data_IF_872815394627
#
_entry.id   IF_872815394627
#
_cell.length_a   1.000
_cell.length_b   1.000
_cell.length_c   1.000
_cell.angle_alpha   90.00
_cell.angle_beta   90.00
_cell.angle_gamma   90.00
#
_symmetry.space_group_name_H-M   'P 1'
#
loop_
_entity.id
_entity.type
_entity.pdbx_description
1 polymer ?
#
# COMPACT_ATOMS: atom_id res chain seq x y z
N UNK A 1 33.73 1.21 19.05
CA UNK A 1 32.44 0.58 20.23
C UNK A 1 31.08 0.26 20.08
N UNK A 2 30.70 -0.55 20.42
CA UNK A 2 29.20 -1.09 20.19
C UNK A 2 28.53 -0.37 21.29
N UNK A 3 27.91 0.88 20.94
CA UNK A 3 26.89 0.89 21.72
C UNK A 3 25.94 0.25 22.00
N UNK A 4 25.60 -0.34 23.31
CA UNK A 4 24.23 -0.53 23.83
C UNK A 4 23.06 0.11 23.64
N UNK A 5 22.66 0.28 22.40
CA UNK A 5 21.09 1.01 22.32
C UNK A 5 20.08 0.93 22.93
N UNK A 6 20.16 -0.93 23.14
CA UNK A 6 19.05 -1.12 24.23
C UNK A 6 18.86 -0.25 25.44
N UNK A 7 19.21 0.45 26.46
CA UNK A 7 19.83 1.29 27.22
C UNK A 7 18.96 2.29 26.82
N UNK A 8 18.97 2.79 26.01
CA UNK A 8 18.03 4.19 25.54
C UNK A 8 16.56 4.10 25.20
N UNK A 9 15.65 4.94 25.84
CA UNK A 9 14.40 4.97 25.50
C UNK A 9 14.13 5.54 23.62
N UNK A 10 13.13 5.08 22.64
CA UNK A 10 13.12 4.82 21.56
C UNK A 10 13.02 6.48 21.00
N UNK A 11 12.33 7.39 22.22
CA UNK A 11 12.47 9.07 21.96
C UNK A 11 13.79 9.58 22.18
N UNK A 12 14.89 8.57 23.45
CA UNK A 12 16.03 9.19 23.32
C UNK A 12 16.90 9.12 22.04
N UNK A 13 16.72 7.89 21.63
CA UNK A 13 17.14 7.49 20.23
C UNK A 13 17.23 8.21 18.90
N UNK A 14 15.98 8.53 18.81
CA UNK A 14 15.23 9.67 17.70
C UNK A 14 15.98 10.86 18.39
N UNK A 15 15.93 11.74 18.94
CA UNK A 15 16.84 12.75 19.21
C UNK A 15 17.82 12.85 19.42
N UNK A 16 18.64 11.90 19.57
CA UNK A 16 20.14 11.91 19.46
C UNK A 16 20.08 11.54 17.87
N UNK A 17 19.55 10.82 17.26
CA UNK A 17 19.77 11.08 15.71
C UNK A 17 19.47 12.64 14.80
N UNK A 18 18.48 13.27 15.29
CA UNK A 18 18.31 14.34 14.59
C UNK A 18 18.46 15.83 15.92
N UNK A 19 19.42 16.07 16.72
CA UNK A 19 19.99 16.91 17.79
C UNK A 19 21.10 17.66 17.11
N UNK A 20 21.57 16.90 15.93
CA UNK A 20 22.91 18.10 15.36
C UNK A 20 23.97 17.98 15.49
N UNK A 21 24.06 16.99 16.65
CA UNK A 21 25.23 16.13 17.55
C UNK A 21 26.08 15.25 16.36
N UNK A 22 27.00 15.09 16.42
CA UNK A 22 28.14 13.88 16.16
C UNK A 22 28.09 12.46 16.92
N UNK A 23 27.56 11.60 16.53
CA UNK A 23 27.64 10.58 17.52
C UNK A 23 28.17 9.25 16.71
N UNK A 24 29.06 9.61 15.93
CA UNK A 24 29.48 8.81 15.02
C UNK A 24 28.53 8.51 13.59
N UNK A 25 30.09 8.17 12.44
CA UNK A 25 29.23 7.62 11.14
C UNK A 25 28.05 6.96 10.79
N UNK A 26 27.87 6.02 11.84
CA UNK A 26 27.01 4.85 11.37
C UNK A 26 25.61 4.89 12.69
N UNK A 27 25.68 5.79 13.54
CA UNK A 27 25.26 5.82 14.64
C UNK A 27 23.32 5.53 14.38
N UNK A 28 23.19 6.63 13.63
CA UNK A 28 21.82 6.75 13.11
C UNK A 28 21.36 4.80 12.67
N UNK A 29 21.88 4.61 11.57
CA UNK A 29 22.11 3.66 11.00
C UNK A 29 21.64 2.31 12.01
N UNK A 30 22.31 2.25 12.91
CA UNK A 30 22.61 1.45 14.05
C UNK A 30 21.30 1.74 15.13
N UNK A 31 20.98 2.67 15.88
CA UNK A 31 20.25 2.63 16.51
C UNK A 31 18.72 2.44 15.58
N UNK A 32 18.92 3.42 14.40
CA UNK A 32 17.26 2.78 14.07
C UNK A 32 16.80 1.13 14.08
N UNK A 33 17.79 0.67 12.82
CA UNK A 33 17.77 -0.83 12.01
C UNK A 33 18.33 -1.23 13.28
N UNK A 34 19.25 -1.22 14.34
CA UNK A 34 19.72 -1.96 15.22
C UNK A 34 18.85 -2.24 16.79
N UNK A 35 18.01 -0.90 16.56
CA UNK A 35 17.01 -1.37 17.81
C UNK A 35 15.48 -0.62 17.48
N UNK A 36 15.09 0.76 17.24
CA UNK A 36 14.04 1.27 16.78
C UNK A 36 13.13 0.58 16.06
N UNK A 37 13.45 0.31 14.85
CA UNK A 37 12.66 -1.12 14.03
C UNK A 37 12.11 -2.39 14.30
N UNK A 38 13.17 -2.62 15.23
CA UNK A 38 12.90 -4.13 16.13
C UNK A 38 11.91 -3.51 17.50
N UNK A 39 11.78 -2.67 17.89
CA UNK A 39 10.56 -2.54 18.62
C UNK A 39 9.53 -2.05 18.05
N UNK A 40 9.61 -1.13 17.11
CA UNK A 40 8.13 -1.02 16.24
C UNK A 40 7.32 -2.44 15.25
N UNK A 41 8.07 -3.10 15.71
CA UNK A 41 8.05 -4.57 14.69
C UNK A 41 7.06 -5.25 15.77
N UNK A 42 7.56 -4.93 17.04
CA UNK A 42 7.12 -5.81 18.32
C UNK A 42 6.24 -4.95 18.52
N UNK A 43 5.43 -3.83 18.00
CA UNK A 43 4.33 -3.13 18.59
C UNK A 43 4.63 -2.17 20.14
N UNK A 44 5.89 -2.28 19.89
CA UNK A 44 6.68 -1.48 21.04
C UNK A 44 6.86 0.14 21.18
N UNK A 45 6.49 1.30 22.09
CA UNK A 45 6.81 2.08 21.70
C UNK A 45 6.12 3.09 20.36
N UNK A 46 5.32 2.48 19.89
CA UNK A 46 4.69 3.11 18.41
C UNK A 46 4.38 4.89 18.53
N UNK A 47 4.16 5.29 19.29
CA UNK A 47 3.89 6.19 19.68
C UNK A 47 5.05 7.20 18.50
N UNK A 48 6.05 7.77 18.76
CA UNK A 48 6.73 8.13 17.52
C UNK A 48 6.54 8.49 16.19
N UNK A 49 6.11 6.76 15.93
CA UNK A 49 6.07 6.37 14.52
C UNK A 49 4.64 6.90 13.87
N UNK A 50 4.00 6.63 14.66
CA UNK A 50 1.92 7.69 14.79
C UNK A 50 2.35 9.04 14.73
N UNK A 51 3.07 9.40 15.49
CA UNK A 51 3.47 10.94 15.25
C UNK A 51 4.39 11.50 14.01
N UNK A 52 5.16 10.65 13.28
CA UNK A 52 5.52 11.31 12.33
C UNK A 52 4.36 10.64 10.99
N UNK A 53 3.41 9.62 10.92
CA UNK A 53 2.40 9.62 9.91
C UNK A 53 1.40 10.26 10.21
N UNK A 54 1.33 11.04 11.47
CA UNK A 54 0.16 12.21 11.62
C UNK A 54 0.57 13.61 11.28
N UNK A 55 1.96 13.78 11.36
CA UNK A 55 2.37 15.01 11.23
C UNK A 55 2.05 16.16 10.24
N UNK A 56 1.56 17.35 10.61
CA UNK A 56 1.05 18.10 9.43
C UNK A 56 2.22 18.72 8.21
N UNK A 57 3.48 18.05 8.65
CA UNK A 57 4.84 18.52 7.54
C UNK A 57 4.76 16.97 7.07
N UNK A 58 4.77 17.18 5.41
CA UNK A 58 4.89 16.19 4.27
C UNK A 58 6.31 15.51 4.44
N UNK A 59 7.44 16.04 4.84
CA UNK A 59 8.85 15.58 4.93
C UNK A 59 8.78 14.63 6.44
N UNK A 60 8.04 15.06 7.06
CA UNK A 60 7.62 13.91 8.61
C UNK A 60 6.78 12.84 8.01
N UNK A 61 5.73 13.42 7.62
CA UNK A 61 4.99 11.92 7.15
C UNK A 61 5.84 11.22 5.88
N UNK A 62 6.14 11.49 5.03
CA UNK A 62 7.54 11.29 4.00
C UNK A 62 8.11 9.40 4.68
N UNK A 63 8.42 10.30 5.46
CA UNK A 63 9.86 9.70 7.10
C UNK A 63 9.08 8.32 7.58
N UNK A 64 7.68 9.19 8.21
CA UNK A 64 6.98 7.85 8.79
C UNK A 64 6.74 6.97 7.73
N UNK A 65 6.32 7.39 6.45
CA UNK A 65 6.27 5.97 5.48
C UNK A 65 7.12 5.57 5.29
N UNK A 66 8.43 5.90 4.98
CA UNK A 66 9.33 5.07 4.85
C UNK A 66 9.95 4.09 5.87
N UNK A 67 9.68 4.36 7.46
CA UNK A 67 9.87 4.00 9.33
C UNK A 67 8.85 2.91 9.03
N UNK A 68 7.31 3.23 8.31
CA UNK A 68 6.45 1.98 8.46
C UNK A 68 6.99 0.60 7.72
N UNK A 69 7.66 1.19 6.56
CA UNK A 69 8.23 -0.54 5.30
C UNK A 69 9.07 -1.26 6.10
N UNK A 70 10.27 -0.63 6.86
CA UNK A 70 11.01 -0.77 7.75
C UNK A 70 10.51 -1.44 8.93
N UNK A 71 9.89 -0.85 9.68
CA UNK A 71 9.49 -1.80 10.88
C UNK A 71 8.48 -2.55 10.72
N UNK A 72 7.44 -2.96 9.69
CA UNK A 72 6.14 -3.52 9.02
C UNK A 72 5.89 -3.76 10.95
N UNK A 73 5.44 -2.45 11.69
CA UNK A 73 4.56 -2.80 12.98
C UNK A 73 3.37 -3.36 12.63
N UNK A 74 2.70 -4.04 13.89
CA UNK A 74 1.04 -4.96 13.95
C UNK A 74 -0.10 -4.41 13.77
N UNK A 75 -0.15 -4.84 12.44
CA UNK A 75 -1.57 -4.38 11.75
C UNK A 75 -2.72 -3.61 12.70
N UNK A 76 -3.23 -4.44 13.22
CA UNK A 76 -4.12 -3.64 14.62
C UNK A 76 -3.81 -2.86 15.23
N UNK A 77 -2.28 -2.46 15.51
CA UNK A 77 -2.32 -1.17 16.35
C UNK A 77 -2.17 0.34 15.31
N UNK A 78 -2.02 0.01 13.98
CA UNK A 78 -1.94 0.94 12.97
C UNK A 78 -2.94 1.01 12.23
N UNK A 79 -3.81 0.36 11.73
CA UNK A 79 -4.58 0.39 11.10
C UNK A 79 -5.59 1.90 10.80
N UNK A 80 -5.78 2.85 11.88
CA UNK A 80 -6.34 4.35 11.69
C UNK A 80 -5.18 4.96 11.51
N UNK A 81 -4.42 4.72 11.69
CA UNK A 81 -2.85 5.87 11.12
C UNK A 81 -2.64 5.33 9.66
N UNK A 82 -2.48 4.32 9.40
CA UNK A 82 -2.06 3.71 7.81
C UNK A 82 -3.26 4.60 6.96
N UNK A 83 -4.73 3.97 7.48
CA UNK A 83 -5.80 3.94 5.97
C UNK A 83 -5.90 5.58 6.02
N UNK A 84 -5.24 6.58 7.00
CA UNK A 84 -5.21 7.76 6.58
C UNK A 84 -3.73 8.24 5.30
N UNK A 85 -3.02 7.73 5.33
CA UNK A 85 -2.11 7.89 4.41
C UNK A 85 -2.37 7.46 2.79
N UNK A 86 -3.41 6.94 2.33
CA UNK A 86 -4.71 6.47 1.30
C UNK A 86 -4.92 7.62 0.36
N UNK A 87 -4.87 8.92 1.37
CA UNK A 87 -5.43 10.31 0.36
C UNK A 87 -4.33 11.30 0.67
N UNK A 88 -3.10 10.57 1.30
CA UNK A 88 -1.99 11.78 1.83
C UNK A 88 -1.37 12.55 0.08
N UNK A 89 -1.46 13.98 0.22
CA UNK A 89 -0.81 14.63 -1.15
C UNK A 89 0.69 13.57 -1.84
N UNK A 90 1.50 13.21 -0.94
CA UNK A 90 2.75 12.81 -1.57
C UNK A 90 1.96 11.49 -2.04
N UNK A 91 2.38 11.05 -3.56
CA UNK A 91 2.74 10.11 -3.59
C UNK A 91 3.15 8.84 -3.13
N UNK A 92 4.39 8.66 -2.33
CA UNK A 92 5.21 7.98 -1.42
C UNK A 92 4.19 7.79 -0.25
N UNK A 93 3.34 8.66 0.37
CA UNK A 93 2.78 8.12 1.10
C UNK A 93 1.57 7.24 0.84
N UNK A 94 0.77 7.86 -0.11
CA UNK A 94 0.08 6.74 -0.61
C UNK A 94 0.42 5.26 -1.26
N UNK A 95 1.56 5.05 -1.96
CA UNK A 95 1.89 3.96 -2.14
C UNK A 95 2.63 3.10 -1.05
N UNK A 96 3.22 3.36 0.07
CA UNK A 96 3.20 2.81 1.48
C UNK A 96 1.86 2.39 2.15
N UNK A 97 0.78 3.13 1.72
CA UNK A 97 -0.51 2.58 2.64
C UNK A 97 -0.60 1.22 1.50
N UNK A 98 -0.86 1.07 0.30
CA UNK A 98 -0.76 -0.14 -0.50
C UNK A 98 0.29 -1.09 0.30
N UNK A 99 1.15 -0.71 -0.19
CA UNK A 99 2.45 -1.44 0.57
C UNK A 99 2.02 -2.24 2.10
N UNK A 100 1.80 -1.62 2.59
CA UNK A 100 1.61 -2.25 4.30
C UNK A 100 0.44 -2.96 4.16
N UNK A 101 -0.84 -2.32 3.30
CA UNK A 101 -2.29 -3.51 3.63
C UNK A 101 -1.50 -4.04 2.95
N UNK A 102 -0.81 -4.44 2.11
CA UNK A 102 -0.31 -5.87 1.11
C UNK A 102 0.23 -7.17 2.19
N UNK A 103 1.19 -6.45 2.72
CA UNK A 103 2.16 -6.85 3.54
C UNK A 103 1.23 -7.89 4.88
N UNK A 104 0.81 -6.93 5.59
CA UNK A 104 0.02 -6.92 6.55
C UNK A 104 -1.34 -8.03 6.41
N UNK A 105 -1.87 -7.62 5.69
CA UNK A 105 -3.35 -8.37 5.26
C UNK A 105 -4.70 -7.39 5.77
N UNK A 106 -4.26 -5.68 6.17
CA UNK A 106 -5.22 -5.36 6.52
C UNK A 106 -6.16 -5.26 5.69
N UNK A 107 -7.45 -5.75 6.10
CA UNK A 107 -8.53 -5.27 4.91
C UNK A 107 -10.17 -5.01 5.53
N UNK A 108 -10.99 -4.06 5.43
CA UNK A 108 -12.30 -3.88 5.46
C UNK A 108 -12.53 -2.90 4.56
N UNK A 109 -14.08 -3.05 4.95
CA UNK A 109 -14.93 -1.90 3.73
C UNK A 109 -14.33 -0.47 3.78
N UNK A 110 -13.77 -0.04 5.23
CA UNK A 110 -12.65 1.15 4.93
C UNK A 110 -11.48 1.34 4.31
N UNK A 111 -10.91 0.16 3.98
CA UNK A 111 -9.46 -0.15 3.41
C UNK A 111 -10.17 -0.13 1.60
N UNK A 112 -11.12 -0.94 1.65
CA UNK A 112 -11.79 -1.22 0.34
C UNK A 112 -12.03 0.14 -0.37
N UNK A 113 -12.86 1.01 0.22
CA UNK A 113 -12.71 2.28 -0.58
C UNK A 113 -11.54 3.56 -0.73
N UNK A 114 -10.76 2.94 0.22
CA UNK A 114 -9.38 3.63 0.23
C UNK A 114 -8.56 3.27 -1.43
N UNK A 115 -8.36 1.58 -1.23
CA UNK A 115 -7.72 0.97 -1.91
C UNK A 115 -8.48 1.11 -3.52
N UNK A 116 -9.95 1.67 -4.03
CA UNK A 116 -10.41 2.22 -4.90
C UNK A 116 -10.25 3.29 -5.04
N UNK A 117 -10.06 4.59 -4.42
CA UNK A 117 -9.35 5.38 -4.73
C UNK A 117 -7.90 5.43 -5.03
N UNK A 118 -7.03 4.40 -4.46
CA UNK A 118 -5.77 4.36 -4.97
C UNK A 118 -5.46 3.88 -6.10
N UNK A 119 -6.84 2.89 -6.80
CA UNK A 119 -6.85 2.43 -7.98
C UNK A 119 -7.53 3.76 -8.99
N UNK A 120 -7.81 4.22 -8.81
CA UNK A 120 -8.08 5.77 -9.47
C UNK A 120 -7.10 6.60 -9.87
N UNK A 121 -5.79 6.64 -8.64
CA UNK A 121 -4.50 7.49 -8.62
C UNK A 121 -4.36 7.87 -10.01
N UNK A 122 -3.57 9.19 -10.06
CA UNK A 122 -2.52 9.87 -10.63
C UNK A 122 -1.27 9.22 -10.74
N UNK A 123 -0.76 9.13 -10.12
CA UNK A 123 0.33 8.17 -9.51
C UNK A 123 0.32 7.02 -9.96
N UNK A 124 1.15 6.66 -11.34
CA UNK A 124 1.10 5.32 -11.79
C UNK A 124 1.78 4.18 -11.07
N UNK A 125 2.45 4.92 -10.39
CA UNK A 125 3.00 3.53 -9.10
C UNK A 125 2.08 3.47 -8.30
N UNK A 126 1.09 4.61 -7.42
CA UNK A 126 0.40 3.80 -6.36
C UNK A 126 -0.63 3.06 -7.21
N UNK A 127 -1.09 3.76 -8.75
CA UNK A 127 -2.29 2.75 -9.59
C UNK A 127 -1.60 1.26 -9.74
N UNK A 128 -0.02 1.14 -10.22
CA UNK A 128 0.68 -0.41 -10.80
C UNK A 128 0.21 -1.50 -8.95
N UNK A 129 0.26 -0.80 -8.03
CA UNK A 129 0.83 -0.98 -7.01
C UNK A 129 -0.58 -1.68 -6.27
N UNK A 130 -1.48 -0.77 -6.64
CA UNK A 130 -3.18 -1.42 -6.16
C UNK A 130 -3.59 -2.58 -6.75
N UNK A 131 -2.94 -2.62 -8.48
CA UNK A 131 -3.40 -3.63 -9.65
C UNK A 131 -2.88 -4.86 -8.94
N UNK A 132 -1.67 -4.70 -8.77
CA UNK A 132 -0.75 -5.75 -7.89
C UNK A 132 -1.42 -6.20 -6.85
N UNK A 133 -1.69 -5.31 -5.54
CA UNK A 133 -2.47 -5.96 -4.35
C UNK A 133 -3.49 -6.88 -4.83
N UNK A 134 -4.38 -6.33 -5.80
CA UNK A 134 -6.10 -6.93 -6.46
C UNK A 134 -5.76 -8.41 -6.91
N UNK A 135 -4.41 -8.33 -7.08
CA UNK A 135 -4.11 -9.55 -8.34
C UNK A 135 -3.44 -10.57 -6.99
N UNK A 136 -2.96 -10.13 -5.74
CA UNK A 136 -2.69 -11.13 -5.16
C UNK A 136 -3.49 -11.37 -3.49
N UNK A 137 -4.09 -10.60 -3.02
CA UNK A 137 -5.15 -10.88 -2.56
C UNK A 137 -5.70 -12.15 -2.54
N UNK A 138 -6.47 -12.86 -1.11
CA UNK A 138 -7.67 -13.56 -1.15
C UNK A 138 -8.44 -13.52 -2.22
N UNK A 139 -9.74 -14.52 -2.33
CA UNK A 139 -10.36 -14.47 -2.94
C UNK A 139 -11.65 -13.64 -2.99
N UNK A 140 -11.99 -13.76 -1.71
CA UNK A 140 -13.31 -13.59 -0.89
C UNK A 140 -13.17 -11.38 -0.55
N UNK A 141 -11.96 -11.05 -0.33
CA UNK A 141 -10.95 -9.70 -0.23
C UNK A 141 -11.09 -9.18 -1.65
N UNK A 142 -10.73 -9.89 -2.55
CA UNK A 142 -10.74 -9.19 -4.25
C UNK A 142 -12.56 -9.53 -4.91
N UNK A 143 -13.52 -10.22 -4.07
CA UNK A 143 -14.58 -9.88 -4.44
C UNK A 143 -15.06 -9.07 -3.93
N UNK A 144 -14.84 -8.45 -2.77
CA UNK A 144 -15.70 -7.28 -2.28
C UNK A 144 -15.44 -6.18 -2.48
N UNK A 145 -13.57 -6.36 -2.32
CA UNK A 145 -13.06 -4.72 -3.39
C UNK A 145 -13.61 -4.47 -4.73
N UNK A 146 -13.76 -5.95 -5.91
CA UNK A 146 -14.05 -5.68 -6.84
C UNK A 146 -15.67 -5.00 -6.98
N UNK A 147 -16.58 -5.43 -6.07
CA UNK A 147 -18.13 -5.06 -5.88
C UNK A 147 -18.20 -3.60 -5.32
N UNK A 148 -17.22 -3.53 -4.57
CA UNK A 148 -16.74 -1.55 -3.62
C UNK A 148 -16.99 -0.98 -5.07
N UNK A 149 -15.52 -1.42 -6.02
CA UNK A 149 -14.91 -0.98 -7.28
C UNK A 149 -16.20 -0.27 -8.14
N UNK A 150 -16.81 -1.42 -8.89
CA UNK A 150 -18.15 -1.37 -9.42
C UNK A 150 -19.35 -0.41 -9.11
N UNK A 151 -19.18 -0.24 -7.73
CA UNK A 151 -20.33 0.35 -7.15
C UNK A 151 -20.09 1.73 -6.68
N UNK A 152 -18.51 2.17 -7.05
CA UNK A 152 -18.34 3.29 -7.46
C UNK A 152 -17.29 3.98 -6.10
N UNK A 153 -17.01 3.13 -5.53
CA UNK A 153 -15.72 3.37 -4.76
C UNK A 153 -14.89 3.95 -4.61
N UNK A 154 -14.24 4.82 -3.93
CA UNK A 154 -12.87 5.90 -4.67
C UNK A 154 -12.74 6.90 -5.22
N UNK A 155 -14.05 6.72 -6.04
CA UNK A 155 -14.91 8.25 -6.99
C UNK A 155 -15.10 9.42 -5.99
N UNK A 156 -14.53 10.26 -6.41
CA UNK A 156 -14.36 11.90 -6.01
C UNK A 156 -15.63 12.17 -6.00
N UNK A 157 -16.29 12.66 -5.08
CA UNK A 157 -17.54 13.51 -4.88
C UNK A 157 -17.53 14.91 -5.79
N UNK A 158 -17.38 15.16 -7.11
CA UNK A 158 -17.57 16.71 -7.47
C UNK A 158 -18.67 17.37 -7.23
N UNK A 159 -18.56 18.40 -6.06
CA UNK A 159 -19.42 19.19 -6.33
C UNK A 159 -19.82 19.96 -7.03
N UNK A 160 -20.24 19.49 -8.13
CA UNK A 160 -20.71 20.35 -9.26
C UNK A 160 -22.13 20.22 -9.71
N UNK A 161 -22.53 21.90 -9.18
CA UNK A 161 -24.22 22.00 -9.16
C UNK A 161 -24.96 21.72 -10.18
N UNK A 162 -24.49 20.65 -11.15
CA UNK A 162 -25.17 20.02 -12.34
C UNK A 162 -25.38 18.58 -12.55
N UNK A 163 -25.95 17.84 -12.45
CA UNK A 163 -25.96 16.26 -12.41
C UNK A 163 -25.70 15.56 -13.86
N UNK A 164 -25.74 16.42 -15.02
CA UNK A 164 -25.70 16.10 -16.22
C UNK A 164 -23.69 15.87 -16.53
N UNK A 165 -23.33 17.40 -16.11
CA UNK A 165 -21.48 17.37 -15.90
C UNK A 165 -20.59 16.00 -14.89
N UNK A 166 -21.58 16.08 -14.01
CA UNK A 166 -21.52 15.25 -13.19
C UNK A 166 -21.31 13.48 -13.44
N UNK A 167 -22.04 13.06 -14.72
CA UNK A 167 -22.07 12.12 -14.67
C UNK A 167 -20.99 11.89 -16.15
N UNK A 168 -20.50 12.94 -16.87
CA UNK A 168 -19.22 12.93 -17.86
C UNK A 168 -18.22 12.44 -17.50
N UNK A 169 -18.06 13.07 -16.30
CA UNK A 169 -16.98 13.24 -15.74
C UNK A 169 -16.49 11.95 -14.84
N UNK A 170 -17.54 10.85 -14.18
CA UNK A 170 -17.28 9.63 -13.74
C UNK A 170 -16.88 8.44 -14.38
N UNK A 171 -17.52 8.80 -16.20
CA UNK A 171 -17.82 7.79 -16.77
C UNK A 171 -16.10 7.55 -17.71
N UNK A 172 -14.97 7.98 -17.75
CA UNK A 172 -13.55 7.95 -17.77
C UNK A 172 -13.34 7.18 -16.32
N UNK A 173 -13.44 7.56 -15.42
CA UNK A 173 -13.02 7.30 -14.15
C UNK A 173 -13.25 5.86 -13.70
N UNK A 174 -14.39 5.27 -13.93
CA UNK A 174 -14.91 4.03 -13.96
C UNK A 174 -14.14 3.25 -14.94
N UNK A 175 -14.39 3.65 -16.31
CA UNK A 175 -13.73 2.82 -17.40
C UNK A 175 -11.99 2.41 -16.70
N UNK A 176 -11.42 3.83 -15.67
CA UNK A 176 -10.36 3.45 -15.73
C UNK A 176 -10.06 2.49 -14.57
N UNK A 177 -10.75 2.51 -13.78
CA UNK A 177 -11.06 1.67 -12.52
C UNK A 177 -11.32 0.15 -12.97
N UNK A 178 -12.73 -0.13 -14.09
CA UNK A 178 -13.04 -1.36 -14.43
C UNK A 178 -11.57 -2.24 -15.07
N UNK A 179 -10.79 -1.01 -15.87
CA UNK A 179 -9.55 -1.86 -16.25
C UNK A 179 -8.62 -2.36 -15.23
N UNK A 180 -8.28 -1.48 -14.15
CA UNK A 180 -7.65 -2.12 -13.07
C UNK A 180 -8.48 -3.58 -12.59
N UNK A 181 -9.29 -3.63 -12.29
CA UNK A 181 -10.06 -4.58 -12.17
C UNK A 181 -10.01 -6.09 -13.34
N UNK A 182 -10.38 -5.12 -14.22
CA UNK A 182 -10.22 -6.33 -15.27
C UNK A 182 -8.13 -6.69 -15.34
N UNK A 183 -7.58 -6.28 -15.36
CA UNK A 183 -6.07 -6.48 -15.14
C UNK A 183 -5.72 -7.70 -14.11
N UNK A 184 -6.21 -7.11 -13.11
CA UNK A 184 -5.83 -7.91 -11.85
C UNK A 184 -6.46 -9.11 -12.04
N UNK A 185 -7.81 -9.22 -12.64
CA UNK A 185 -8.82 -10.55 -12.78
C UNK A 185 -7.99 -11.29 -13.62
N UNK A 186 -7.31 -11.30 -14.73
CA UNK A 186 -6.51 -11.77 -15.54
C UNK A 186 -5.17 -12.40 -14.98
N UNK A 187 -4.05 -11.46 -14.13
CA UNK A 187 -3.55 -11.65 -13.92
C UNK A 187 -3.32 -12.98 -11.95
N UNK A 188 -4.61 -12.64 -11.82
CA UNK A 188 -4.86 -14.00 -11.08
C UNK A 188 -5.31 -15.39 -11.83
N UNK A 189 -5.78 -14.82 -12.81
CA UNK A 189 -6.19 -16.40 -14.00
C UNK A 189 -4.63 -16.81 -14.10
N UNK A 190 -3.64 -16.27 -14.12
CA UNK A 190 -2.21 -16.59 -14.79
C UNK A 190 -2.10 -16.24 -16.02
N UNK A 191 -2.65 -15.02 -16.32
CA UNK A 191 -2.35 -14.56 -17.77
C UNK A 191 -1.02 -13.54 -17.26
N UNK A 192 0.04 -14.08 -18.43
CA UNK A 192 1.18 -13.26 -18.38
C UNK A 192 0.65 -11.65 -18.61
N UNK A 193 1.13 -10.64 -18.05
CA UNK A 193 1.97 -9.16 -18.15
C UNK A 193 1.98 -8.74 -19.46
N UNK A 194 2.92 -9.41 -20.30
CA UNK A 194 2.50 -9.10 -22.01
C UNK A 194 1.17 -9.45 -22.69
N UNK A 195 1.23 -10.83 -22.04
CA UNK A 195 -0.60 -10.87 -22.97
C UNK A 195 -1.73 -9.28 -22.78
N UNK A 196 -1.58 -9.57 -21.63
CA UNK A 196 -2.67 -8.87 -20.99
C UNK A 196 -2.39 -7.13 -21.82
N UNK A 197 -1.22 -6.67 -21.74
CA UNK A 197 -0.38 -5.24 -22.20
C UNK A 197 -0.70 -4.84 -23.63
N UNK A 198 -0.77 -6.29 -24.51
CA UNK A 198 -1.31 -6.36 -26.03
C UNK A 198 -2.53 -5.94 -26.06
N UNK A 199 -3.25 -6.57 -25.55
CA UNK A 199 -5.08 -6.48 -25.59
C UNK A 199 -5.49 -5.31 -24.57
N UNK A 200 -4.81 -4.66 -23.66
CA UNK A 200 -5.23 -3.43 -22.83
C UNK A 200 -4.51 -2.17 -23.25
N UNK A 201 -4.56 -1.47 -24.66
CA UNK A 201 -3.71 -0.52 -24.98
C UNK A 201 -4.14 0.98 -24.31
N UNK A 202 -5.23 0.97 -23.36
CA UNK A 202 -5.63 2.15 -22.84
C UNK A 202 -5.18 1.75 -21.83
N UNK A 203 -4.14 1.31 -21.05
CA UNK A 203 -3.54 1.48 -20.03
C UNK A 203 -1.95 1.81 -19.55
N UNK A 204 -1.58 2.47 -18.88
CA UNK A 204 -0.42 3.23 -19.09
C UNK A 204 0.68 2.02 -18.78
N UNK A 205 1.72 2.10 -20.80
CA UNK A 205 3.03 1.20 -20.11
C UNK A 205 3.63 1.09 -18.71
N UNK A 206 3.91 1.95 -17.99
CA UNK A 206 4.47 2.30 -17.02
C UNK A 206 3.63 1.06 -15.96
N UNK A 207 2.52 1.36 -15.73
CA UNK A 207 2.13 0.38 -14.72
C UNK A 207 2.48 -1.35 -14.96
N UNK A 208 2.33 -1.68 -16.69
CA UNK A 208 2.57 -2.56 -16.78
C UNK A 208 4.11 -3.13 -16.84
N UNK A 209 4.80 -2.51 -16.47
CA UNK A 209 6.77 -2.79 -16.09
C UNK A 209 6.58 -2.95 -15.01
N UNK A 210 5.84 -2.06 -14.35
CA UNK A 210 5.90 -2.25 -12.29
C UNK A 210 5.42 -3.88 -12.31
N UNK A 211 4.27 -4.12 -12.83
CA UNK A 211 3.67 -4.90 -12.73
C UNK A 211 4.32 -6.47 -13.29
N UNK A 212 5.44 -6.53 -14.27
CA UNK A 212 6.25 -7.14 -14.76
C UNK A 212 7.32 -7.88 -13.48
N UNK A 213 8.08 -6.50 -13.25
CA UNK A 213 8.71 -6.26 -11.77
C UNK A 213 8.49 -7.15 -10.66
N UNK A 214 7.13 -7.54 -10.46
CA UNK A 214 6.07 -8.18 -9.75
C UNK A 214 5.69 -9.47 -10.02
N UNK A 215 5.75 -9.82 -11.52
CA UNK A 215 5.19 -11.07 -11.64
C UNK A 215 5.54 -12.94 -10.94
N UNK A 216 7.07 -12.12 -10.53
CA UNK A 216 7.26 -13.37 -9.11
C UNK A 216 6.12 -13.48 -8.35
N UNK A 217 5.47 -12.88 -7.72
CA UNK A 217 5.05 -12.43 -6.36
C UNK A 217 3.46 -12.95 -7.34
N UNK A 218 3.09 -12.40 -7.89
CA UNK A 218 2.14 -12.69 -8.69
C UNK A 218 2.07 -14.22 -9.03
N UNK A 219 2.77 -15.14 -9.53
CA UNK A 219 3.09 -16.81 -10.06
C UNK A 219 2.81 -17.59 -8.58
N UNK A 220 3.48 -16.67 -7.23
CA UNK A 220 3.25 -17.99 -6.46
C UNK A 220 2.01 -17.71 -5.36
N UNK A 221 1.59 -16.01 -5.65
CA UNK A 221 0.22 -16.27 -5.04
C UNK A 221 -0.78 -16.63 -6.03
N UNK A 222 -0.90 -17.29 -7.04
CA UNK A 222 -1.35 -18.54 -7.79
C UNK A 222 -0.97 -19.52 -7.32
N UNK A 223 -0.07 -20.12 -7.49
CA UNK A 223 0.19 -21.60 -6.95
C UNK A 223 -0.50 -21.99 -5.24
N UNK A 224 -0.52 -20.94 -4.86
CA UNK A 224 -1.22 -21.05 -3.28
C UNK A 224 -2.36 -21.50 -3.28
N UNK A 225 -3.53 -20.27 -4.02
CA UNK A 225 -4.78 -20.49 -4.35
C UNK A 225 -5.47 -21.84 -5.68
N UNK A 226 -4.31 -22.29 -6.45
CA UNK A 226 -4.48 -23.41 -6.73
C UNK A 226 -4.19 -24.82 -5.55
N UNK A 227 -3.53 -24.68 -5.08
CA UNK A 227 -2.76 -25.72 -3.21
C UNK A 227 -3.97 -25.76 -2.78
N UNK A 228 -4.61 -24.70 -2.63
CA UNK A 228 -5.78 -24.49 -1.51
C UNK A 228 -6.73 -24.87 -2.05
N UNK A 229 -7.46 -25.01 -3.13
CA UNK A 229 -8.70 -25.34 -3.83
C UNK A 229 -8.36 -26.53 -4.25
N UNK A 230 -7.23 -26.99 -4.40
CA UNK A 230 -6.96 -28.83 -4.78
C UNK A 230 -7.45 -29.31 -3.31
N UNK A 231 -6.22 -29.05 -2.30
CA UNK A 231 -6.79 -29.26 -0.79
C UNK A 231 -8.29 -29.35 -0.33
N UNK A 232 -9.58 -28.64 -1.21
CA UNK A 232 -10.57 -28.15 -0.38
C UNK A 232 -11.38 -29.56 -1.23
N UNK A 233 -10.82 -29.66 -2.44
CA UNK A 233 -10.93 -31.08 -3.35
C UNK A 233 -10.86 -32.70 -3.24
N UNK A 234 -10.00 -32.68 -2.38
CA UNK A 234 -9.29 -33.99 -1.80
C UNK A 234 -10.35 -34.83 -0.93
N UNK A 235 -10.31 -35.49 -0.53
CA UNK A 235 -11.44 -36.73 -0.10
C UNK A 235 -12.15 -36.35 1.27
#
# INVERSE_FOLDING_TARGET
MSSDFTAYSTNDLLRMIYDGEYHGKDFAYNALWGTVFGRWRKGIDLEPLIALLQSEKSGERERGAFYLDEADPPADRMADVVIKLADDPVGHCRWRFVAYVTNSRLYSDAFADRLAACLLDHDLYVRARTIFWAAVVEDDMFANFSDAVVSGAGIKRYNINNPKNTASWREPERRRAARGIEIAQRLRAGESVTSIRESVPDEDSYSFDQLSLLGHATKRALERRTAEAGSASGP
#
